data_IF_587750807394
#
_entry.id   IF_587750807394
#
_cell.length_a   1.000
_cell.length_b   1.000
_cell.length_c   1.000
_cell.angle_alpha   90.00
_cell.angle_beta   90.00
_cell.angle_gamma   90.00
#
_symmetry.space_group_name_H-M   'P 1'
#
loop_
_entity.id
_entity.type
_entity.pdbx_description
1 polymer ?
#
# COMPACT_ATOMS: atom_id res chain seq x y z
N UNK A 1 22.48 -29.79 -85.92
CA UNK A 1 23.13 -28.69 -86.19
C UNK A 1 22.75 -27.50 -85.37
N UNK A 2 23.26 -27.26 -84.69
CA UNK A 2 23.03 -25.70 -84.21
C UNK A 2 22.03 -24.81 -84.51
N UNK A 3 20.89 -24.49 -83.73
CA UNK A 3 20.59 -23.07 -83.46
C UNK A 3 19.61 -22.71 -82.07
N UNK A 4 19.86 -21.73 -81.32
CA UNK A 4 19.34 -21.02 -81.00
C UNK A 4 17.20 -21.06 -81.18
N UNK A 5 16.28 -20.48 -80.07
CA UNK A 5 15.43 -19.19 -79.81
C UNK A 5 15.49 -18.91 -78.24
N UNK A 6 15.40 -17.95 -77.43
CA UNK A 6 15.16 -17.12 -76.28
C UNK A 6 13.61 -17.35 -76.03
N UNK A 7 13.15 -16.94 -74.71
CA UNK A 7 12.01 -16.02 -74.60
C UNK A 7 10.54 -16.82 -74.30
N UNK A 8 9.52 -17.22 -73.34
CA UNK A 8 9.26 -16.35 -72.20
C UNK A 8 8.92 -16.77 -70.79
N UNK A 9 9.54 -16.41 -70.12
CA UNK A 9 8.72 -16.59 -68.49
C UNK A 9 7.45 -15.85 -68.22
N UNK A 10 6.53 -16.17 -68.04
CA UNK A 10 5.13 -15.63 -67.85
C UNK A 10 4.91 -15.93 -66.17
N UNK A 11 5.27 -14.51 -65.66
CA UNK A 11 4.95 -14.54 -64.30
C UNK A 11 3.70 -14.60 -64.23
N UNK A 12 2.75 -15.76 -63.38
CA UNK A 12 1.43 -15.27 -62.60
C UNK A 12 1.41 -14.83 -61.15
N UNK A 13 1.32 -13.72 -61.03
CA UNK A 13 0.78 -13.26 -59.47
C UNK A 13 -0.33 -13.80 -59.35
N UNK A 14 -0.14 -14.04 -58.10
CA UNK A 14 -1.46 -14.67 -57.62
C UNK A 14 -1.56 -14.16 -56.45
N UNK A 15 -3.14 -13.22 -56.74
CA UNK A 15 -3.62 -12.10 -55.60
C UNK A 15 -4.21 -13.11 -54.36
N UNK A 16 -3.21 -12.85 -53.62
CA UNK A 16 -4.06 -13.28 -51.94
C UNK A 16 -5.06 -12.29 -51.53
N UNK A 17 -6.33 -12.85 -51.73
CA UNK A 17 -7.43 -11.98 -50.92
C UNK A 17 -6.60 -11.97 -49.10
N UNK A 18 -6.61 -10.70 -48.95
CA UNK A 18 -6.51 -10.36 -47.14
C UNK A 18 -7.47 -10.53 -46.72
N UNK A 19 -7.95 -11.44 -45.76
CA UNK A 19 -9.27 -11.30 -44.89
C UNK A 19 -9.32 -10.39 -43.58
N UNK A 20 -10.05 -9.08 -43.64
CA UNK A 20 -9.62 -8.45 -42.70
C UNK A 20 -10.54 -9.05 -41.37
N UNK A 21 -10.38 -9.25 -40.42
CA UNK A 21 -11.08 -9.61 -39.54
C UNK A 21 -11.56 -8.20 -38.75
N UNK A 22 -12.86 -8.22 -38.23
CA UNK A 22 -13.47 -7.40 -38.15
C UNK A 22 -12.55 -6.72 -36.32
N UNK A 23 -12.65 -5.97 -36.07
CA UNK A 23 -11.67 -5.23 -34.79
C UNK A 23 -12.58 -5.66 -33.52
N UNK A 24 -11.94 -6.11 -32.31
CA UNK A 24 -12.67 -6.61 -31.04
C UNK A 24 -12.86 -5.50 -30.27
N UNK A 25 -13.80 -5.05 -29.96
CA UNK A 25 -14.00 -4.08 -29.39
C UNK A 25 -13.82 -4.22 -27.95
N UNK A 26 -12.39 -4.45 -27.24
CA UNK A 26 -11.85 -4.45 -26.21
C UNK A 26 -12.50 -3.67 -25.05
N UNK A 27 -13.70 -4.18 -24.34
CA UNK A 27 -13.94 -2.95 -23.11
C UNK A 27 -12.94 -2.83 -21.95
N UNK A 28 -11.85 -1.64 -22.42
CA UNK A 28 -11.76 -1.19 -21.38
C UNK A 28 -11.09 -1.66 -20.20
N UNK A 29 -10.44 -2.11 -19.91
CA UNK A 29 -10.00 -2.04 -18.47
C UNK A 29 -9.51 -0.98 -17.82
N UNK A 30 -10.65 -0.21 -17.72
CA UNK A 30 -10.29 0.67 -16.06
C UNK A 30 -10.39 0.22 -15.16
N UNK A 31 -9.12 -0.46 -14.82
CA UNK A 31 -9.04 -0.35 -13.50
C UNK A 31 -8.26 0.39 -13.05
N UNK A 32 -9.10 1.64 -12.79
CA UNK A 32 -8.44 2.55 -12.05
C UNK A 32 -7.45 2.14 -10.53
N UNK A 33 -6.47 2.04 -10.73
CA UNK A 33 -5.32 2.12 -9.83
C UNK A 33 -4.87 3.44 -9.79
N UNK A 34 -5.91 3.73 -8.65
CA UNK A 34 -6.05 5.25 -8.19
C UNK A 34 -5.33 5.04 -7.01
N UNK A 35 -3.91 4.55 -7.00
CA UNK A 35 -2.89 4.45 -6.24
C UNK A 35 -2.52 5.81 -6.33
N UNK A 36 -3.08 6.40 -4.98
CA UNK A 36 -2.44 7.76 -4.43
C UNK A 36 -0.90 7.45 -4.18
N UNK A 37 -0.46 8.47 -4.96
CA UNK A 37 1.32 8.35 -5.24
C UNK A 37 1.90 9.08 -3.56
N UNK A 38 0.62 9.52 -3.03
CA UNK A 38 0.64 9.54 -1.21
C UNK A 38 1.86 9.00 -0.74
N UNK A 39 2.63 9.03 0.07
CA UNK A 39 3.73 8.51 0.72
C UNK A 39 3.32 9.66 2.87
N UNK A 40 3.58 8.56 3.79
CA UNK A 40 3.13 9.00 5.04
C UNK A 40 4.70 8.56 5.42
N UNK A 41 4.86 9.87 6.29
CA UNK A 41 6.02 9.95 7.28
C UNK A 41 5.57 9.96 9.18
N UNK A 42 6.51 9.94 9.97
CA UNK A 42 6.53 9.95 11.24
C UNK A 42 7.60 10.72 11.67
N UNK A 43 7.43 12.34 11.93
CA UNK A 43 8.90 12.70 12.30
C UNK A 43 8.60 12.70 13.39
N UNK A 44 9.98 12.94 14.60
CA UNK A 44 10.25 12.68 16.11
C UNK A 44 11.32 13.10 15.78
N UNK A 45 10.82 14.55 16.76
CA UNK A 45 12.26 15.70 16.79
C UNK A 45 12.69 15.65 18.13
N UNK A 46 14.07 16.02 18.26
CA UNK A 46 14.65 16.14 19.68
C UNK A 46 14.22 16.67 20.89
N UNK A 47 12.88 17.42 20.60
CA UNK A 47 12.15 18.24 21.71
C UNK A 47 11.30 17.74 22.09
N UNK A 48 10.94 16.38 21.61
CA UNK A 48 9.93 15.22 22.19
C UNK A 48 8.58 15.71 21.76
N UNK A 49 8.70 16.87 20.13
CA UNK A 49 7.81 16.58 19.25
C UNK A 49 7.51 15.99 18.28
N UNK A 50 6.21 15.49 18.12
CA UNK A 50 5.85 14.38 16.82
C UNK A 50 4.96 15.29 15.82
N UNK A 51 5.06 14.87 14.60
CA UNK A 51 3.71 14.81 13.88
C UNK A 51 3.91 13.84 12.68
N UNK A 52 2.59 13.15 11.79
CA UNK A 52 2.51 12.86 10.77
C UNK A 52 2.75 13.87 9.91
N UNK A 53 3.15 13.22 8.68
CA UNK A 53 3.24 14.01 7.74
C UNK A 53 2.69 13.20 6.54
N UNK A 54 1.70 13.68 5.44
CA UNK A 54 1.08 12.87 4.17
C UNK A 54 1.40 13.83 3.11
N UNK A 55 2.60 13.95 2.33
CA UNK A 55 2.95 13.61 0.63
C UNK A 55 2.41 13.58 -0.19
N UNK A 56 2.01 14.43 -1.23
CA UNK A 56 1.53 13.83 -2.01
C UNK A 56 3.02 14.78 -3.49
N UNK A 57 1.49 14.75 -4.72
CA UNK A 57 2.77 15.05 -5.65
C UNK A 57 2.58 16.79 -6.07
N UNK A 58 1.79 17.90 -5.35
CA UNK A 58 1.91 19.23 -5.18
C UNK A 58 1.58 19.83 -3.62
N UNK A 59 1.23 18.71 -2.97
CA UNK A 59 1.12 19.57 -1.74
C UNK A 59 1.44 18.43 -0.40
N UNK A 60 1.34 18.69 0.78
CA UNK A 60 0.98 18.08 2.18
C UNK A 60 0.68 18.60 2.89
N UNK A 61 -0.23 17.25 4.18
CA UNK A 61 -0.80 16.90 4.71
C UNK A 61 0.13 16.98 5.60
N UNK A 62 0.02 17.92 6.84
CA UNK A 62 0.42 17.76 7.95
C UNK A 62 -0.60 17.87 9.12
N UNK A 63 -0.63 16.24 9.96
CA UNK A 63 -1.43 16.21 11.04
C UNK A 63 -0.59 16.53 12.57
N UNK A 64 -0.74 17.74 12.86
CA UNK A 64 -0.01 18.39 14.12
C UNK A 64 -0.84 17.89 15.15
N UNK A 65 -0.64 17.87 16.80
CA UNK A 65 -1.57 18.20 17.26
C UNK A 65 -2.36 19.43 17.62
N UNK A 66 -3.47 18.71 17.97
CA UNK A 66 -4.94 19.67 17.64
C UNK A 66 -4.90 20.21 16.54
N UNK A 67 -4.36 20.12 15.70
CA UNK A 67 -4.89 20.48 13.76
C UNK A 67 -4.42 19.97 12.88
N UNK A 68 -4.84 20.14 11.76
CA UNK A 68 -4.43 19.22 10.51
C UNK A 68 -3.89 20.56 9.43
N UNK A 69 -3.09 20.46 8.82
CA UNK A 69 -2.98 22.10 7.79
C UNK A 69 -2.04 21.29 5.97
N UNK A 70 -2.85 22.24 5.53
CA UNK A 70 -2.81 21.51 3.77
C UNK A 70 -1.55 23.08 3.50
N UNK A 71 -0.29 22.19 2.79
CA UNK A 71 0.53 23.09 2.43
C UNK A 71 1.29 22.68 1.23
N UNK A 72 1.32 23.90 0.40
CA UNK A 72 1.23 23.81 -0.87
C UNK A 72 3.36 23.52 -1.53
N UNK A 73 3.32 22.15 -2.27
CA UNK A 73 4.75 22.23 -2.56
C UNK A 73 5.42 23.38 -3.06
N UNK A 74 6.60 23.86 -3.12
CA UNK A 74 7.33 25.36 -3.46
C UNK A 74 8.85 24.84 -3.60
N UNK A 75 9.20 25.86 -4.84
CA UNK A 75 10.77 25.25 -5.10
C UNK A 75 11.81 25.47 -4.35
N UNK A 76 12.29 24.49 -3.87
CA UNK A 76 13.82 25.00 -3.00
C UNK A 76 14.80 24.60 -3.91
N UNK A 77 16.22 24.71 -3.33
CA UNK A 77 17.42 24.31 -3.89
C UNK A 77 18.09 22.98 -3.55
N UNK A 78 17.81 23.09 -2.04
CA UNK A 78 17.41 21.29 -1.91
C UNK A 78 16.00 20.76 -1.18
N UNK A 79 16.35 19.43 -0.98
CA UNK A 79 14.80 18.69 -0.40
C UNK A 79 13.53 19.25 -1.41
N UNK A 80 12.44 18.53 -0.26
CA UNK A 80 11.22 18.88 -0.71
C UNK A 80 10.63 20.28 0.20
N UNK A 81 10.22 21.19 -0.09
CA UNK A 81 9.23 22.31 0.86
C UNK A 81 8.44 22.52 0.51
N UNK A 82 7.47 22.87 1.57
CA UNK A 82 5.94 22.75 1.49
C UNK A 82 5.73 23.98 2.23
N UNK A 83 4.63 24.72 1.76
CA UNK A 83 4.38 25.72 2.54
C UNK A 83 2.39 26.47 2.29
N UNK A 84 1.89 27.20 3.86
CA UNK A 84 0.97 27.71 3.70
C UNK A 84 0.85 29.31 3.42
N UNK A 85 2.56 29.64 3.49
CA UNK A 85 2.51 31.10 3.94
C UNK A 85 3.19 31.32 5.48
N UNK A 86 2.05 31.00 6.23
CA UNK A 86 2.95 30.71 7.81
C UNK A 86 3.67 29.64 8.21
N UNK A 87 3.08 28.35 7.57
CA UNK A 87 4.06 27.29 8.40
C UNK A 87 4.43 27.05 7.12
N UNK A 88 5.96 26.45 7.24
CA UNK A 88 6.97 25.57 6.84
C UNK A 88 7.13 24.42 6.70
N UNK A 89 7.10 23.50 6.29
CA UNK A 89 7.41 22.26 6.17
C UNK A 89 8.69 21.85 4.93
N UNK A 90 9.71 21.34 5.82
CA UNK A 90 10.74 21.28 4.49
C UNK A 90 11.75 19.55 4.72
N UNK A 91 11.58 18.66 3.77
CA UNK A 91 12.15 17.03 4.34
C UNK A 91 13.25 17.44 3.29
N UNK A 92 14.01 16.43 3.68
CA UNK A 92 15.44 16.09 2.89
C UNK A 92 15.83 14.47 3.29
N UNK A 93 15.86 13.84 2.79
CA UNK A 93 15.45 12.27 3.07
C UNK A 93 14.76 11.77 4.24
N UNK A 94 15.63 11.67 5.23
CA UNK A 94 14.85 11.15 6.68
C UNK A 94 14.49 11.98 7.61
N UNK A 95 14.97 13.20 7.27
CA UNK A 95 15.17 14.29 8.18
C UNK A 95 14.10 15.42 7.56
N UNK A 96 13.28 15.93 8.86
CA UNK A 96 12.85 17.06 8.32
C UNK A 96 12.46 18.71 9.22
N UNK A 97 12.49 19.58 8.93
CA UNK A 97 12.23 20.73 9.63
C UNK A 97 10.59 20.95 9.44
N UNK A 98 10.13 22.05 10.62
CA UNK A 98 8.82 22.48 10.94
C UNK A 98 8.92 23.80 11.38
N UNK A 99 8.32 24.57 10.86
CA UNK A 99 8.69 26.15 10.98
C UNK A 99 7.41 26.79 11.10
N UNK A 100 6.91 27.30 12.09
CA UNK A 100 5.88 29.02 12.11
C UNK A 100 6.92 30.43 12.36
N UNK A 101 6.01 31.45 12.72
CA UNK A 101 6.64 32.44 13.24
C UNK A 101 7.12 32.33 14.16
N UNK A 102 6.45 31.51 15.51
CA UNK A 102 6.95 31.41 16.69
C UNK A 102 7.81 30.29 17.15
N UNK A 103 7.37 29.30 16.28
CA UNK A 103 8.03 28.03 17.02
C UNK A 103 9.13 26.96 15.47
N UNK A 104 10.40 26.81 16.32
CA UNK A 104 10.83 26.23 14.92
C UNK A 104 11.03 24.42 15.37
N UNK A 105 10.77 23.80 14.68
CA UNK A 105 11.51 21.97 15.25
C UNK A 105 12.34 21.86 14.16
N UNK A 106 13.86 21.24 14.77
CA UNK A 106 14.57 20.92 13.82
C UNK A 106 15.26 19.22 14.26
N UNK A 107 16.05 18.48 13.16
CA UNK A 107 16.32 17.35 13.44
C UNK A 107 15.53 16.14 13.49
N UNK A 108 14.17 16.53 12.79
CA UNK A 108 13.00 15.67 13.28
C UNK A 108 13.19 14.56 12.40
N UNK A 109 13.00 13.36 12.67
CA UNK A 109 13.71 11.94 12.20
C UNK A 109 12.69 11.50 11.93
N UNK A 110 12.49 10.64 10.54
CA UNK A 110 11.52 9.63 10.50
C UNK A 110 11.48 8.41 10.83
N UNK A 111 10.40 8.13 11.66
CA UNK A 111 10.17 6.98 11.97
C UNK A 111 9.14 5.91 11.08
N UNK A 112 9.87 4.97 10.60
CA UNK A 112 9.96 4.40 9.29
C UNK A 112 9.22 3.38 9.94
N UNK A 113 8.98 2.52 11.06
CA UNK A 113 8.15 1.18 11.70
C UNK A 113 6.77 2.04 12.00
N UNK A 114 6.36 3.58 12.73
CA UNK A 114 5.30 4.36 12.79
C UNK A 114 4.97 4.86 11.27
N UNK A 115 5.68 5.01 10.78
CA UNK A 115 5.31 5.61 9.39
C UNK A 115 4.37 4.91 8.34
N UNK A 116 4.80 3.32 8.80
CA UNK A 116 3.70 2.27 7.91
C UNK A 116 2.25 2.17 8.52
N UNK A 117 2.03 1.77 9.51
CA UNK A 117 1.04 2.03 10.37
C UNK A 117 -0.05 3.31 10.24
N UNK A 118 0.79 4.16 10.32
CA UNK A 118 0.11 5.41 9.81
C UNK A 118 -0.33 5.62 8.21
N UNK A 119 0.38 5.28 7.82
CA UNK A 119 0.02 5.12 6.39
C UNK A 119 -1.02 4.31 5.60
N UNK A 120 -1.36 3.19 6.78
CA UNK A 120 -2.19 1.96 6.72
C UNK A 120 -3.83 2.72 7.03
N UNK A 121 -3.67 3.58 8.01
CA UNK A 121 -4.15 3.93 8.74
C UNK A 121 -5.29 4.81 7.73
N UNK A 122 -4.28 5.91 7.24
CA UNK A 122 -4.75 7.21 6.11
C UNK A 122 -5.27 6.62 4.95
N UNK A 123 -4.93 5.61 4.73
CA UNK A 123 -5.16 4.76 3.49
C UNK A 123 -6.35 4.15 3.86
N UNK A 124 -7.42 4.07 5.20
CA UNK A 124 -8.43 3.51 5.46
C UNK A 124 -8.45 2.48 5.57
N UNK A 125 -7.36 1.86 6.23
CA UNK A 125 -7.16 0.35 6.91
C UNK A 125 -7.47 0.20 7.89
N UNK A 126 -8.69 -0.41 8.73
CA UNK A 126 -9.29 -0.49 10.03
C UNK A 126 -8.56 -1.39 11.25
N UNK A 127 -7.47 -2.45 10.04
CA UNK A 127 -6.91 -3.18 11.13
C UNK A 127 -5.65 -3.65 10.51
N UNK A 128 -4.76 -3.81 11.25
CA UNK A 128 -3.72 -4.38 10.52
C UNK A 128 -2.27 -5.31 11.43
N UNK A 129 -2.13 -5.91 10.91
CA UNK A 129 -1.39 -7.46 11.81
C UNK A 129 -0.18 -7.67 10.62
N UNK A 130 0.58 -8.24 11.40
CA UNK A 130 1.95 -8.77 11.19
C UNK A 130 2.77 -10.17 11.95
N UNK A 131 3.37 -11.15 11.37
CA UNK A 131 4.48 -12.09 12.25
C UNK A 131 5.66 -12.50 11.29
N UNK A 132 6.27 -13.06 12.04
CA UNK A 132 7.82 -12.97 11.62
C UNK A 132 8.40 -14.50 10.68
N UNK A 133 7.86 -15.20 11.15
CA UNK A 133 8.41 -16.63 11.13
C UNK A 133 6.71 -17.52 10.94
N UNK A 134 7.31 -18.01 9.14
CA UNK A 134 7.15 -17.11 8.28
C UNK A 134 6.72 -15.75 8.00
N UNK A 135 7.76 -14.66 7.76
CA UNK A 135 7.24 -13.42 7.29
C UNK A 135 5.65 -12.97 6.77
N UNK A 136 4.90 -12.29 6.99
CA UNK A 136 3.72 -12.17 6.55
C UNK A 136 3.06 -10.35 7.31
N UNK A 137 2.15 -9.78 6.53
CA UNK A 137 1.74 -8.78 7.02
C UNK A 137 -0.06 -8.93 6.35
N UNK A 138 -1.38 -8.40 7.15
CA UNK A 138 -2.04 -8.71 6.82
C UNK A 138 -2.58 -6.89 7.15
N UNK A 139 -3.84 -6.26 6.10
CA UNK A 139 -4.48 -5.70 6.40
C UNK A 139 -5.57 -5.58 5.87
N UNK A 140 -6.87 -5.02 6.70
CA UNK A 140 -8.04 -5.56 7.02
C UNK A 140 -8.89 -3.89 6.25
N UNK A 141 -9.54 -3.68 5.14
CA UNK A 141 -10.32 -2.46 5.58
C UNK A 141 -11.77 -2.59 4.75
N UNK A 142 -12.61 -1.34 4.88
CA UNK A 142 -14.01 -1.57 4.87
C UNK A 142 -14.70 -2.65 6.02
N UNK A 143 -13.63 -2.94 6.89
CA UNK A 143 -14.71 -3.82 7.73
C UNK A 143 -14.43 -5.51 6.70
N UNK A 144 -13.93 -5.51 5.81
CA UNK A 144 -14.13 -7.15 5.48
C UNK A 144 -13.42 -7.23 4.18
N UNK A 145 -12.46 -6.47 3.59
CA UNK A 145 -11.50 -6.29 2.58
C UNK A 145 -10.43 -7.08 3.07
N UNK A 146 -9.66 -7.82 2.85
CA UNK A 146 -8.18 -8.24 2.93
C UNK A 146 -7.34 -8.42 1.93
N UNK A 147 -6.18 -7.94 2.75
CA UNK A 147 -5.10 -7.90 1.58
C UNK A 147 -4.53 -8.52 2.52
N UNK A 148 -4.02 -9.87 1.90
CA UNK A 148 -2.86 -10.73 3.30
C UNK A 148 -1.08 -10.68 2.04
N UNK A 149 -0.14 -10.61 2.53
CA UNK A 149 0.83 -10.70 1.99
C UNK A 149 1.92 -11.85 2.65
N UNK A 150 2.02 -12.79 1.88
CA UNK A 150 2.84 -13.69 2.47
C UNK A 150 4.61 -14.03 1.75
N UNK A 151 5.82 -14.94 1.96
CA UNK A 151 6.76 -15.24 1.41
C UNK A 151 6.95 -14.13 1.20
N UNK A 152 7.50 -13.28 2.44
CA UNK A 152 8.69 -11.79 1.89
C UNK A 152 8.44 -11.30 1.13
N UNK A 153 6.97 -10.53 0.69
CA UNK A 153 6.58 -9.73 -0.32
C UNK A 153 6.23 -10.64 -1.85
N UNK A 154 6.28 -11.80 -1.83
CA UNK A 154 6.44 -12.64 -3.00
C UNK A 154 4.58 -13.19 -3.22
N UNK A 155 3.72 -13.12 -2.31
CA UNK A 155 3.03 -13.89 -2.31
C UNK A 155 1.79 -12.78 -2.24
N UNK A 156 0.92 -12.41 -2.70
CA UNK A 156 -0.22 -11.50 -2.37
C UNK A 156 -1.82 -12.03 -2.98
N UNK A 157 -2.22 -12.20 -1.57
CA UNK A 157 -4.08 -12.63 -1.48
C UNK A 157 -4.43 -11.30 -1.67
N UNK A 158 -5.69 -11.42 -2.30
CA UNK A 158 -6.98 -9.81 -1.79
C UNK A 158 -8.50 -11.23 -1.83
N UNK A 159 -8.62 -10.69 -0.77
CA UNK A 159 -10.36 -11.33 -0.33
C UNK A 159 -11.59 -10.23 -0.44
N UNK A 160 -12.20 -10.03 -1.02
CA UNK A 160 -13.42 -9.15 -1.05
C UNK A 160 -14.73 -9.51 -0.17
N UNK A 161 -15.65 -9.00 0.54
CA UNK A 161 -16.55 -9.99 0.93
C UNK A 161 -16.49 -10.92 2.08
N UNK A 162 -15.31 -10.78 3.43
CA UNK A 162 -15.59 -12.10 4.07
C UNK A 162 -16.55 -12.41 4.95
N UNK A 163 -17.20 -13.26 4.98
CA UNK A 163 -18.09 -13.71 6.15
C UNK A 163 -16.92 -13.41 7.31
N UNK A 164 -17.96 -12.48 7.95
CA UNK A 164 -17.47 -12.00 9.85
C UNK A 164 -18.08 -12.83 10.72
N UNK A 165 -17.64 -13.61 11.30
CA UNK A 165 -18.46 -14.62 12.81
C UNK A 165 -17.50 -13.56 14.13
N UNK A 166 -18.44 -12.95 14.89
CA UNK A 166 -17.64 -12.18 16.43
C UNK A 166 -18.24 -12.91 16.96
N UNK A 167 -17.48 -12.97 18.24
CA UNK A 167 -17.89 -14.03 19.16
C UNK A 167 -17.56 -12.85 20.95
N UNK A 168 -18.24 -11.98 20.89
CA UNK A 168 -17.85 -11.09 21.97
C UNK A 168 -17.25 -11.13 23.38
N UNK A 169 -17.69 -12.14 23.51
CA UNK A 169 -17.24 -13.00 25.21
C UNK A 169 -16.17 -13.51 25.11
N UNK A 170 -15.23 -14.06 24.02
CA UNK A 170 -14.32 -14.67 23.85
C UNK A 170 -13.49 -13.82 23.53
N UNK A 171 -13.94 -11.77 23.33
CA UNK A 171 -12.90 -10.90 22.42
C UNK A 171 -12.55 -11.75 20.84
N UNK A 172 -13.32 -12.36 20.46
CA UNK A 172 -12.80 -13.46 19.13
C UNK A 172 -13.85 -13.32 18.12
N UNK A 173 -12.91 -12.52 16.67
CA UNK A 173 -13.48 -12.35 15.91
C UNK A 173 -12.64 -13.25 14.44
N UNK A 174 -13.51 -13.80 13.65
CA UNK A 174 -13.58 -14.63 12.60
C UNK A 174 -14.00 -13.84 11.42
N UNK A 175 -12.77 -14.15 10.54
CA UNK A 175 -13.17 -13.79 9.01
C UNK A 175 -12.88 -14.86 7.90
N UNK A 176 -13.91 -15.31 7.04
CA UNK A 176 -13.55 -15.97 6.40
C UNK A 176 -14.10 -15.84 4.49
N UNK A 177 -13.06 -15.81 3.76
CA UNK A 177 -13.10 -15.66 2.36
C UNK A 177 -12.47 -16.38 1.65
N UNK A 178 -13.34 -16.37 0.17
CA UNK A 178 -12.24 -17.54 -0.90
C UNK A 178 -12.30 -16.51 -2.01
N UNK A 179 -10.88 -16.44 -2.69
CA UNK A 179 -10.62 -15.65 -4.21
C UNK A 179 -9.89 -16.50 -4.95
N UNK A 180 -9.91 -16.80 -5.73
CA UNK A 180 -9.11 -16.80 -6.47
C UNK A 180 -8.67 -18.39 -6.73
N UNK A 181 -9.12 -19.09 -6.21
CA UNK A 181 -9.17 -20.31 -5.88
C UNK A 181 -8.24 -20.79 -4.60
N UNK A 182 -7.90 -19.75 -3.63
CA UNK A 182 -7.46 -20.10 -2.16
C UNK A 182 -8.79 -19.52 -1.43
N UNK A 183 -8.23 -20.17 -0.30
CA UNK A 183 -9.14 -20.07 1.13
C UNK A 183 -8.71 -19.24 2.15
N UNK A 184 -8.93 -18.60 2.92
CA UNK A 184 -8.36 -17.92 4.12
C UNK A 184 -9.54 -17.95 5.11
N UNK A 185 -9.09 -18.18 5.89
CA UNK A 185 -9.62 -18.08 7.47
C UNK A 185 -8.62 -17.44 8.24
N UNK A 186 -8.92 -15.87 8.97
CA UNK A 186 -8.28 -15.06 9.99
C UNK A 186 -9.27 -15.22 11.36
N UNK A 187 -8.52 -15.63 12.68
CA UNK A 187 -8.84 -15.46 13.89
C UNK A 187 -8.22 -14.10 14.50
N UNK A 188 -8.73 -13.54 15.07
CA UNK A 188 -8.04 -11.94 16.15
C UNK A 188 -9.00 -12.48 17.30
N UNK A 189 -7.43 -12.32 18.44
CA UNK A 189 -8.14 -12.47 19.51
C UNK A 189 -7.67 -11.21 20.10
N UNK A 190 -8.83 -10.61 20.68
CA UNK A 190 -8.49 -9.48 22.14
C UNK A 190 -7.81 -10.13 22.87
N UNK A 191 -6.48 -9.80 22.74
CA UNK A 191 -5.32 -9.93 23.98
C UNK A 191 -3.70 -9.86 23.64
N UNK A 192 -3.02 -9.41 25.15
CA UNK A 192 -1.57 -8.97 25.16
C UNK A 192 -0.81 -9.52 23.90
N UNK A 193 -0.52 -9.41 22.62
CA UNK A 193 0.22 -9.89 21.77
C UNK A 193 2.19 -9.11 21.72
N UNK A 194 3.12 -9.49 22.15
CA UNK A 194 4.17 -8.90 21.82
C UNK A 194 5.08 -9.55 20.55
N UNK A 195 5.37 -8.85 19.71
CA UNK A 195 5.51 -8.96 18.33
C UNK A 195 7.40 -9.75 18.79
N UNK A 196 7.76 -10.99 18.71
CA UNK A 196 9.18 -12.08 19.20
C UNK A 196 10.09 -10.94 18.59
N UNK A 197 10.35 -10.31 17.71
CA UNK A 197 11.97 -9.60 16.74
C UNK A 197 11.66 -8.13 17.22
N UNK A 198 10.86 -7.26 17.75
CA UNK A 198 10.65 -5.76 17.40
C UNK A 198 10.66 -5.49 19.29
N UNK A 199 9.78 -6.59 20.04
CA UNK A 199 9.57 -6.58 21.15
C UNK A 199 8.27 -5.54 20.91
N UNK A 200 7.45 -4.86 20.10
CA UNK A 200 6.56 -4.31 20.54
C UNK A 200 5.30 -4.85 21.14
N UNK A 201 4.63 -3.99 21.92
CA UNK A 201 3.39 -4.40 22.43
C UNK A 201 1.99 -4.34 21.18
N UNK A 202 0.99 -5.06 21.29
CA UNK A 202 0.00 -4.97 20.36
C UNK A 202 -1.38 -5.97 21.81
N UNK A 203 -2.94 -4.75 20.87
CA UNK A 203 -3.99 -5.02 21.45
C UNK A 203 -4.21 -6.58 20.66
N UNK A 204 -3.98 -7.66 20.17
CA UNK A 204 -4.22 -8.92 19.54
C UNK A 204 -3.18 -9.35 19.32
N UNK A 205 -3.99 -10.89 19.18
CA UNK A 205 -3.03 -12.16 18.76
C UNK A 205 -3.46 -12.71 17.09
N UNK A 206 -3.06 -12.58 16.16
CA UNK A 206 -3.86 -13.52 15.18
C UNK A 206 -3.20 -14.50 14.40
N UNK A 207 -4.19 -15.13 14.14
CA UNK A 207 -4.22 -16.61 13.34
C UNK A 207 -4.72 -16.40 11.77
N UNK A 208 -3.54 -16.90 10.54
CA UNK A 208 -4.21 -16.92 9.59
C UNK A 208 -4.07 -18.07 9.14
N UNK A 209 -4.91 -18.75 8.16
CA UNK A 209 -4.80 -20.08 7.81
C UNK A 209 -5.18 -20.02 6.34
N UNK A 210 -4.29 -20.23 5.75
CA UNK A 210 -4.31 -20.21 3.73
C UNK A 210 -4.32 -21.10 3.29
N UNK A 211 -4.42 -21.69 2.42
CA UNK A 211 -3.82 -22.78 1.39
C UNK A 211 -3.59 -23.99 2.78
N UNK A 212 -3.94 -24.25 3.83
CA UNK A 212 -3.45 -24.83 4.88
C UNK A 212 -1.90 -25.03 5.53
N UNK A 213 -1.40 -23.70 5.01
CA UNK A 213 -0.31 -22.75 5.81
C UNK A 213 -1.13 -22.02 6.91
N UNK A 214 -0.43 -21.79 8.38
CA UNK A 214 -0.94 -21.22 9.28
C UNK A 214 0.35 -20.45 9.76
N UNK A 215 0.00 -19.05 9.56
CA UNK A 215 0.44 -17.50 10.34
C UNK A 215 0.28 -17.79 11.53
N UNK A 216 1.16 -17.12 12.41
CA UNK A 216 0.64 -16.49 13.68
C UNK A 216 1.13 -15.27 14.13
N UNK A 217 0.76 -14.10 14.93
CA UNK A 217 1.27 -13.01 14.48
C UNK A 217 0.48 -11.88 15.75
N UNK A 218 0.96 -10.14 15.51
CA UNK A 218 0.29 -9.81 16.45
C UNK A 218 -0.31 -8.41 15.66
N UNK A 219 -1.30 -8.02 15.97
CA UNK A 219 -2.17 -6.74 15.16
C UNK A 219 -2.69 -5.72 16.13
N UNK A 220 -3.37 -4.99 15.68
CA UNK A 220 -3.88 -3.65 16.55
C UNK A 220 -5.09 -3.11 15.29
N UNK A 221 -6.00 -2.55 15.64
CA UNK A 221 -6.70 -1.99 15.03
C UNK A 221 -6.67 -0.27 14.60
N UNK A 222 -6.38 0.08 13.93
CA UNK A 222 -6.66 1.55 12.90
C UNK A 222 -7.28 2.13 13.34
N UNK A 223 -7.59 3.49 14.08
CA UNK A 223 -8.79 4.17 14.48
C UNK A 223 -7.93 5.59 14.83
#
# INVERSE_FOLDING_TARGET
MNRASTIILSSIMLNSCAYTQPDDVSPDSRISTTGSNAQTYVYECPDDFSFVARTETDRAWLFLPGTTLELALVQSASGTKYTNGSVTFWRNNNEAVIKSEEIKHTGCNNNRARAIWEHAKLNGVDFRALGNEPGWYMEISNKQDILLVTGYGQQTYRFTSAIINSYPHDRTTSYHAQSNGNSVEIIIKGMPCQDSMSGEAFSAAVTVLINNKRYMGCGKALH
#
